data_IF_705019798531
#
_entry.id   IF_705019798531
#
_cell.length_a   1.000
_cell.length_b   1.000
_cell.length_c   1.000
_cell.angle_alpha   90.00
_cell.angle_beta   90.00
_cell.angle_gamma   90.00
#
_symmetry.space_group_name_H-M   'P 1'
#
loop_
_entity.id
_entity.type
_entity.pdbx_description
1 polymer ?
#
# COMPACT_ATOMS: atom_id res chain seq x y z
N UNK A 1 15.15 -51.42 33.91
CA UNK A 1 15.47 -50.91 35.07
C UNK A 1 17.15 -51.31 35.31
N UNK A 2 17.68 -50.37 35.84
CA UNK A 2 18.77 -50.61 36.81
C UNK A 2 19.81 -51.06 36.00
N UNK A 3 20.57 -49.19 35.72
CA UNK A 3 22.06 -48.80 35.39
C UNK A 3 23.44 -49.79 35.95
N UNK A 4 24.25 -49.76 34.98
CA UNK A 4 25.55 -49.84 36.07
C UNK A 4 26.53 -48.95 34.93
N UNK A 5 26.85 -47.72 35.66
CA UNK A 5 28.21 -46.79 35.37
C UNK A 5 29.31 -47.94 35.84
N UNK A 6 30.86 -47.99 34.79
CA UNK A 6 32.00 -47.96 35.23
C UNK A 6 32.76 -46.78 34.31
N UNK A 7 33.90 -46.59 35.11
CA UNK A 7 34.69 -45.49 34.89
C UNK A 7 35.82 -46.34 34.19
N UNK A 8 36.68 -45.51 33.27
CA UNK A 8 37.56 -45.94 32.67
C UNK A 8 38.99 -44.59 32.04
N UNK A 9 39.23 -43.95 33.00
CA UNK A 9 40.15 -43.06 32.51
C UNK A 9 41.43 -44.05 31.91
N UNK A 10 41.73 -43.09 30.75
CA UNK A 10 43.18 -43.29 29.95
C UNK A 10 43.57 -42.46 29.43
N UNK A 11 44.89 -41.67 30.22
CA UNK A 11 45.61 -40.65 30.17
C UNK A 11 46.37 -40.83 29.01
N UNK A 12 46.55 -40.51 27.53
CA UNK A 12 47.67 -40.00 26.69
C UNK A 12 47.64 -39.05 26.27
N UNK A 13 48.96 -38.37 26.91
CA UNK A 13 49.90 -37.13 27.02
C UNK A 13 50.64 -37.25 25.61
N UNK A 14 50.19 -35.88 24.79
CA UNK A 14 51.42 -35.33 23.81
C UNK A 14 51.02 -34.04 23.54
N UNK A 15 51.65 -33.38 23.38
CA UNK A 15 51.34 -31.73 23.87
C UNK A 15 52.14 -31.10 22.00
N UNK A 16 51.01 -30.16 21.54
CA UNK A 16 51.74 -28.81 20.95
C UNK A 16 51.10 -27.74 21.38
N UNK A 17 51.67 -26.78 22.22
CA UNK A 17 51.24 -25.54 22.18
C UNK A 17 51.21 -24.86 21.12
N UNK A 18 50.36 -23.94 19.93
CA UNK A 18 50.43 -22.74 19.50
C UNK A 18 48.79 -22.11 19.95
N UNK A 19 48.92 -21.35 20.98
CA UNK A 19 47.11 -20.80 21.24
C UNK A 19 47.55 -19.23 20.88
N UNK A 20 46.37 -18.64 19.56
CA UNK A 20 45.94 -17.29 19.72
C UNK A 20 44.97 -18.09 19.29
N UNK A 21 43.52 -17.83 20.04
CA UNK A 21 42.79 -17.12 20.87
C UNK A 21 41.70 -16.20 20.17
N UNK A 22 40.31 -16.78 20.95
CA UNK A 22 39.20 -16.76 20.79
C UNK A 22 38.82 -15.86 19.85
N UNK A 23 37.46 -16.02 19.19
CA UNK A 23 36.36 -17.04 19.34
C UNK A 23 35.65 -17.71 18.43
N UNK A 24 35.60 -19.01 18.77
CA UNK A 24 34.03 -19.98 18.65
C UNK A 24 32.92 -19.83 17.65
N UNK A 25 32.87 -20.75 16.35
CA UNK A 25 31.86 -21.75 16.61
C UNK A 25 30.49 -21.27 15.73
N UNK A 26 30.21 -21.44 14.72
CA UNK A 26 30.09 -22.84 13.89
C UNK A 26 28.61 -23.22 14.36
N UNK A 27 27.62 -23.12 13.11
CA UNK A 27 27.20 -24.42 12.67
C UNK A 27 25.94 -24.36 11.33
N UNK A 28 27.12 -25.29 10.39
CA UNK A 28 26.76 -25.61 8.97
C UNK A 28 25.63 -26.24 9.25
N UNK A 29 24.73 -26.25 8.36
CA UNK A 29 23.54 -26.70 7.60
C UNK A 29 23.46 -26.63 6.19
N UNK A 30 23.81 -27.41 5.44
CA UNK A 30 24.25 -27.47 4.08
C UNK A 30 22.79 -27.21 2.99
N UNK A 31 23.16 -26.33 2.80
CA UNK A 31 22.80 -25.14 0.64
C UNK A 31 22.29 -26.73 -0.12
N UNK A 32 21.52 -26.44 -0.69
CA UNK A 32 21.31 -26.70 -2.21
C UNK A 32 21.61 -25.32 -2.84
N UNK A 33 22.54 -25.63 -3.60
CA UNK A 33 23.20 -24.07 -4.26
C UNK A 33 22.53 -23.61 -5.60
N UNK A 34 22.34 -22.78 -6.01
CA UNK A 34 22.75 -22.06 -7.21
C UNK A 34 21.17 -21.86 -8.35
N UNK A 35 20.15 -20.78 -8.15
CA UNK A 35 20.87 -19.96 -9.40
C UNK A 35 20.47 -18.59 -8.96
N UNK A 36 21.21 -17.43 -9.95
CA UNK A 36 20.95 -16.08 -9.71
C UNK A 36 19.94 -15.71 -10.68
N UNK A 37 19.08 -15.63 -10.64
CA UNK A 37 18.26 -14.47 -11.24
C UNK A 37 18.13 -13.17 -11.41
N UNK A 38 18.92 -13.29 -12.28
CA UNK A 38 19.57 -12.28 -13.57
C UNK A 38 18.79 -10.77 -13.23
N UNK A 39 19.06 -9.90 -12.94
CA UNK A 39 18.39 -8.54 -13.14
C UNK A 39 17.44 -8.64 -14.36
N UNK A 40 16.50 -8.47 -13.71
CA UNK A 40 15.23 -8.16 -15.39
C UNK A 40 15.30 -6.54 -15.16
N UNK A 41 15.50 -5.01 -15.73
CA UNK A 41 14.98 -3.77 -15.97
C UNK A 41 13.22 -4.25 -15.42
N UNK A 42 13.10 -3.78 -14.42
CA UNK A 42 11.49 -3.26 -14.19
C UNK A 42 10.96 -2.50 -15.66
N UNK A 43 10.22 -3.39 -16.29
CA UNK A 43 9.84 -2.49 -18.02
C UNK A 43 9.01 -1.45 -17.12
N UNK A 44 9.51 -0.18 -17.56
CA UNK A 44 8.95 0.83 -17.43
C UNK A 44 7.45 0.71 -18.30
N UNK A 45 6.46 1.48 -17.39
CA UNK A 45 5.24 1.67 -17.66
C UNK A 45 5.26 2.60 -18.59
N UNK A 46 4.66 1.75 -19.63
CA UNK A 46 4.37 3.38 -21.02
C UNK A 46 3.16 3.63 -20.85
N UNK A 47 2.89 4.75 -20.59
CA UNK A 47 1.57 5.53 -20.33
C UNK A 47 0.69 5.48 -21.07
N UNK A 48 -0.63 4.35 -21.00
CA UNK A 48 -1.89 4.64 -21.47
C UNK A 48 -2.58 5.78 -21.13
N UNK A 49 -2.73 6.69 -22.65
CA UNK A 49 -3.71 7.76 -22.37
C UNK A 49 -3.75 8.64 -20.91
N UNK A 50 -3.07 9.67 -20.56
CA UNK A 50 -3.49 10.70 -19.37
C UNK A 50 -4.89 11.02 -19.47
N UNK A 51 -5.02 10.35 -18.18
CA UNK A 51 -6.31 11.00 -17.30
C UNK A 51 -6.38 12.72 -17.56
N UNK A 52 -6.47 13.67 -18.42
CA UNK A 52 -6.24 14.76 -18.10
C UNK A 52 -6.90 15.63 -17.47
N UNK A 53 -6.19 16.69 -16.28
CA UNK A 53 -6.68 17.27 -15.44
C UNK A 53 -7.56 18.33 -16.05
N UNK A 54 -8.61 18.84 -15.59
CA UNK A 54 -8.68 20.13 -16.30
C UNK A 54 -8.85 21.02 -14.87
N UNK A 55 -7.61 22.05 -14.76
CA UNK A 55 -7.35 22.86 -13.97
C UNK A 55 -8.40 23.91 -14.00
N UNK A 56 -9.39 24.44 -13.30
CA UNK A 56 -10.03 25.15 -12.94
C UNK A 56 -9.79 26.02 -11.63
N UNK A 57 -9.12 26.51 -11.22
CA UNK A 57 -9.18 27.38 -10.03
C UNK A 57 -10.22 28.45 -9.78
N UNK A 58 -10.84 27.58 -9.01
CA UNK A 58 -12.06 28.68 -8.58
C UNK A 58 -12.34 29.01 -7.66
N UNK A 59 -12.53 29.98 -6.60
CA UNK A 59 -12.30 30.26 -5.37
C UNK A 59 -13.22 29.16 -4.42
N UNK A 60 -13.06 28.72 -3.42
CA UNK A 60 -13.80 27.78 -2.33
C UNK A 60 -15.38 28.67 -1.99
N UNK A 61 -16.31 28.75 -2.73
CA UNK A 61 -17.27 28.44 -2.34
C UNK A 61 -18.18 27.37 -1.62
N UNK A 62 -18.98 27.24 -1.04
CA UNK A 62 -19.46 25.88 0.23
C UNK A 62 -20.32 25.08 -1.05
N UNK A 63 -19.45 23.65 -1.41
CA UNK A 63 -20.59 22.80 -2.28
C UNK A 63 -22.03 22.74 -1.55
N UNK A 64 -22.95 22.93 -2.36
CA UNK A 64 -23.90 22.44 -1.85
C UNK A 64 -24.45 21.20 -1.85
N UNK A 65 -24.55 19.86 -1.43
CA UNK A 65 -24.39 18.93 -1.29
C UNK A 65 -25.82 18.49 -2.09
N UNK A 66 -26.12 18.58 -3.67
CA UNK A 66 -27.05 18.40 -4.30
C UNK A 66 -27.30 17.00 -4.03
N UNK A 67 -28.62 16.31 -3.66
CA UNK A 67 -29.22 15.44 -3.77
C UNK A 67 -29.42 14.24 -4.40
N UNK A 68 -28.86 14.72 -5.96
CA UNK A 68 -28.83 14.08 -7.09
C UNK A 68 -27.30 12.77 -7.28
N UNK A 69 -26.54 13.23 -6.43
CA UNK A 69 -25.86 12.83 -6.50
C UNK A 69 -25.09 11.59 -5.59
N UNK A 70 -26.26 11.00 -4.83
CA UNK A 70 -26.31 10.24 -3.98
C UNK A 70 -26.95 9.02 -4.80
N UNK A 71 -27.24 8.99 -5.74
CA UNK A 71 -28.43 8.21 -6.85
C UNK A 71 -27.33 7.94 -8.14
N UNK A 72 -26.23 7.07 -7.66
CA UNK A 72 -25.46 6.74 -8.47
C UNK A 72 -24.02 6.46 -8.15
N UNK A 73 -23.74 7.23 -6.81
CA UNK A 73 -22.31 6.75 -6.45
C UNK A 73 -22.08 5.89 -5.76
N UNK A 74 -21.38 4.99 -6.49
CA UNK A 74 -20.58 3.74 -5.78
C UNK A 74 -20.15 3.44 -4.66
N UNK A 75 -19.23 4.56 -4.07
CA UNK A 75 -18.43 5.26 -2.76
C UNK A 75 -19.20 4.88 -1.99
N UNK A 76 -19.39 3.92 -0.65
CA UNK A 76 -20.11 3.81 0.84
C UNK A 76 -19.75 5.02 1.53
N UNK A 77 -20.73 5.45 2.30
CA UNK A 77 -19.78 6.43 3.06
C UNK A 77 -18.84 7.34 2.50
N UNK A 78 -18.55 7.27 0.85
CA UNK A 78 -17.33 8.83 0.79
C UNK A 78 -17.62 9.92 0.94
N UNK A 79 -18.80 10.22 1.56
CA UNK A 79 -19.45 11.72 1.57
C UNK A 79 -19.29 12.21 3.09
N UNK A 80 -18.46 10.90 3.83
CA UNK A 80 -17.74 10.96 5.45
C UNK A 80 -18.57 12.08 6.25
N UNK A 81 -20.32 11.63 6.47
CA UNK A 81 -20.94 12.19 7.41
C UNK A 81 -20.69 11.39 8.59
N UNK A 82 -20.47 10.26 8.36
CA UNK A 82 -20.20 9.40 9.52
C UNK A 82 -18.92 8.67 9.16
N UNK A 83 -18.47 7.59 10.15
CA UNK A 83 -17.86 6.13 10.28
C UNK A 83 -18.89 5.22 9.05
N UNK A 84 -17.67 4.50 8.09
CA UNK A 84 -18.51 3.58 7.33
C UNK A 84 -17.24 2.55 7.58
N UNK A 85 -17.78 1.27 7.55
CA UNK A 85 -16.84 0.17 7.76
C UNK A 85 -16.37 -0.60 6.55
N UNK A 86 -16.54 -0.10 5.12
CA UNK A 86 -15.89 -0.13 3.96
C UNK A 86 -15.06 0.54 3.78
N UNK A 87 -14.73 1.69 4.36
CA UNK A 87 -13.30 2.06 4.62
C UNK A 87 -12.25 1.91 5.81
N UNK A 88 -11.28 1.90 5.45
CA UNK A 88 -10.00 0.67 5.81
C UNK A 88 -8.95 1.59 6.04
N UNK A 89 -7.47 0.77 6.46
CA UNK A 89 -6.15 1.62 6.29
C UNK A 89 -5.69 0.73 6.45
N UNK A 90 -4.61 0.13 5.41
CA UNK A 90 -3.59 -0.88 5.41
C UNK A 90 -2.37 -0.11 5.95
N UNK A 91 -1.04 -0.67 6.47
CA UNK A 91 0.19 -0.65 6.52
C UNK A 91 1.31 -1.56 6.65
N UNK A 92 1.98 -1.06 6.18
CA UNK A 92 3.58 -1.97 5.38
C UNK A 92 4.56 -1.55 6.05
N UNK A 93 5.75 -2.58 5.82
CA UNK A 93 6.65 -2.08 4.98
C UNK A 93 7.43 -0.79 6.05
N UNK A 94 7.24 -0.33 6.83
CA UNK A 94 7.78 0.72 7.96
C UNK A 94 6.84 2.04 7.88
N UNK A 95 5.16 1.78 7.18
CA UNK A 95 4.36 2.70 7.13
C UNK A 95 3.96 2.57 8.45
N UNK A 96 3.05 3.72 8.72
CA UNK A 96 2.23 3.71 10.29
C UNK A 96 1.69 5.09 10.18
N UNK A 97 0.44 4.57 9.97
CA UNK A 97 -0.61 5.81 9.97
C UNK A 97 -2.11 5.54 10.49
N UNK A 98 -3.06 6.69 11.03
CA UNK A 98 -4.37 6.25 11.66
C UNK A 98 -5.38 7.05 11.03
N UNK A 99 -6.78 6.77 10.83
CA UNK A 99 -7.94 7.55 10.48
C UNK A 99 -8.96 7.92 11.42
N UNK A 100 -9.33 8.97 10.98
CA UNK A 100 -10.69 9.19 12.17
C UNK A 100 -11.80 10.32 10.65
N UNK A 101 -12.79 10.02 11.25
CA UNK A 101 -14.11 11.12 10.59
C UNK A 101 -14.47 11.65 11.69
N UNK A 102 -14.23 13.37 10.93
CA UNK A 102 -14.47 14.15 11.82
C UNK A 102 -15.25 15.76 11.33
N UNK A 103 -15.79 16.33 11.50
CA UNK A 103 -16.90 17.48 11.19
C UNK A 103 -16.84 17.32 9.23
N UNK A 104 -17.88 16.17 9.19
CA UNK A 104 -17.54 15.61 7.29
C UNK A 104 -16.13 16.00 6.91
N UNK A 105 -15.30 15.28 6.93
CA UNK A 105 -13.91 14.72 6.34
C UNK A 105 -13.53 13.41 6.89
N UNK A 106 -12.95 12.82 5.93
CA UNK A 106 -11.70 12.01 7.02
C UNK A 106 -10.38 12.78 6.98
N UNK A 107 -9.78 12.43 8.00
CA UNK A 107 -8.73 12.95 8.65
C UNK A 107 -7.56 11.82 8.92
N UNK A 108 -6.57 11.66 8.01
CA UNK A 108 -5.38 11.05 7.81
C UNK A 108 -4.08 11.71 8.49
N UNK A 109 -3.64 10.83 9.27
CA UNK A 109 -2.83 10.99 9.99
C UNK A 109 -1.38 10.11 9.84
N UNK A 110 -0.62 10.22 9.02
CA UNK A 110 0.82 10.04 8.37
C UNK A 110 1.85 9.46 9.63
N UNK A 111 2.26 9.06 10.39
CA UNK A 111 3.54 9.05 11.39
C UNK A 111 4.52 8.86 10.64
N UNK A 112 4.45 7.60 9.46
CA UNK A 112 5.80 7.19 8.74
C UNK A 112 5.19 6.53 7.52
N UNK A 113 5.63 7.28 6.24
CA UNK A 113 5.48 6.87 4.94
C UNK A 113 6.24 5.56 4.82
N UNK A 114 6.84 4.99 5.42
CA UNK A 114 7.40 3.57 4.80
C UNK A 114 8.20 3.56 3.88
N UNK A 115 8.68 2.33 2.84
CA UNK A 115 9.73 2.60 2.04
C UNK A 115 9.40 2.10 1.13
N UNK A 116 7.76 1.48 0.93
CA UNK A 116 7.58 1.55 -0.21
C UNK A 116 6.14 2.39 -0.70
N UNK A 117 5.74 2.56 -1.86
CA UNK A 117 4.28 3.46 -2.06
C UNK A 117 3.26 3.00 -1.19
N UNK A 118 2.82 1.73 -1.20
CA UNK A 118 1.89 1.63 -0.86
C UNK A 118 2.29 1.33 0.42
N UNK A 119 3.30 2.01 1.36
CA UNK A 119 3.10 1.71 2.64
C UNK A 119 2.14 2.07 3.82
N UNK A 120 1.51 3.02 3.14
CA UNK A 120 0.20 3.58 3.94
C UNK A 120 -1.15 4.04 2.85
N UNK A 121 -2.07 2.96 3.25
CA UNK A 121 -3.15 3.08 2.06
C UNK A 121 -4.79 3.50 3.10
N UNK A 122 -5.54 4.45 2.47
CA UNK A 122 -6.85 4.53 3.05
C UNK A 122 -7.20 3.80 1.51
N UNK A 123 -8.42 2.69 1.76
CA UNK A 123 -9.11 1.92 1.17
C UNK A 123 -10.63 2.40 1.59
N UNK A 124 -11.34 2.01 0.20
CA UNK A 124 -12.62 1.73 0.48
C UNK A 124 -13.02 0.06 -0.55
N UNK A 125 -13.49 -0.54 0.14
CA UNK A 125 -13.86 -1.50 -0.41
C UNK A 125 -15.22 -2.13 -1.07
N UNK A 126 -16.15 -3.18 -1.64
CA UNK A 126 -17.09 -3.46 -1.77
C UNK A 126 -18.20 -2.79 -2.74
N UNK A 127 -17.38 -2.19 -3.93
CA UNK A 127 -18.73 -1.88 -5.20
C UNK A 127 -17.58 -2.53 -6.09
N UNK A 128 -18.37 -2.62 -7.24
CA UNK A 128 -18.51 -2.68 -8.65
C UNK A 128 -18.05 -2.19 -9.54
N UNK A 129 -17.38 -3.02 -10.54
CA UNK A 129 -16.98 -1.86 -11.78
C UNK A 129 -17.58 -2.70 -13.13
N UNK A 130 -18.17 -2.39 -13.85
CA UNK A 130 -19.18 -3.25 -15.12
C UNK A 130 -18.52 -2.71 -16.20
N UNK A 131 -17.96 -4.32 -16.86
CA UNK A 131 -17.15 -4.00 -18.42
C UNK A 131 -18.12 -2.95 -19.54
N UNK A 132 -17.27 -1.98 -19.95
CA UNK A 132 -17.88 -1.08 -20.48
C UNK A 132 -19.00 0.56 -19.99
N UNK A 133 -18.83 0.34 -18.90
CA UNK A 133 -19.26 1.29 -18.14
C UNK A 133 -18.36 2.70 -17.90
N UNK A 134 -18.45 3.83 -18.06
CA UNK A 134 -18.02 4.98 -18.15
C UNK A 134 -18.18 5.31 -16.47
N UNK A 135 -17.10 5.61 -15.64
CA UNK A 135 -17.25 6.03 -14.48
C UNK A 135 -16.41 7.12 -14.65
N UNK A 136 -16.78 8.28 -13.50
CA UNK A 136 -16.21 9.46 -12.74
C UNK A 136 -15.31 9.60 -11.28
N UNK A 137 -14.41 9.28 -10.80
CA UNK A 137 -13.74 9.26 -9.92
C UNK A 137 -13.74 10.67 -9.27
N UNK A 138 -14.23 11.30 -8.10
CA UNK A 138 -13.86 12.39 -7.44
C UNK A 138 -13.92 12.49 -6.70
N UNK A 139 -12.91 13.53 -6.02
CA UNK A 139 -12.56 13.91 -4.49
C UNK A 139 -12.11 14.88 -4.34
N UNK A 140 -11.98 14.91 -2.89
CA UNK A 140 -11.62 16.61 -2.30
C UNK A 140 -10.69 16.35 -1.82
N UNK A 141 -9.80 16.96 -1.69
CA UNK A 141 -8.71 16.55 -0.63
C UNK A 141 -7.20 17.92 -0.32
N UNK A 142 -7.02 18.24 0.75
CA UNK A 142 -5.94 18.67 1.40
C UNK A 142 -4.87 17.79 2.01
N UNK A 143 -3.70 18.30 2.31
CA UNK A 143 -2.70 17.70 3.04
C UNK A 143 -2.05 18.75 3.98
N UNK A 144 -1.36 18.36 5.52
CA UNK A 144 -1.25 19.82 5.82
C UNK A 144 0.75 20.25 5.54
N UNK A 145 0.60 19.66 4.49
CA UNK A 145 2.28 19.71 3.78
C UNK A 145 2.05 19.12 2.54
N UNK A 146 3.27 19.83 1.97
CA UNK A 146 2.66 19.63 0.04
C UNK A 146 3.06 17.88 0.23
N UNK A 147 2.66 17.15 -0.85
CA UNK A 147 3.01 15.71 -1.24
C UNK A 147 2.62 15.53 -2.21
N UNK A 148 2.92 14.10 -2.62
CA UNK A 148 2.21 13.29 -3.96
C UNK A 148 1.63 12.25 -3.62
N UNK A 149 0.57 12.15 -4.02
CA UNK A 149 -0.67 11.22 -3.52
C UNK A 149 -0.71 9.68 -4.97
N UNK A 150 -0.92 8.89 -4.86
CA UNK A 150 -1.66 7.80 -5.81
C UNK A 150 -2.95 7.03 -5.82
N UNK A 151 -3.53 7.60 -6.58
CA UNK A 151 -5.06 6.76 -6.57
C UNK A 151 -5.52 5.64 -7.50
N UNK A 152 -6.11 5.09 -6.98
CA UNK A 152 -6.19 3.51 -8.22
C UNK A 152 -8.17 3.28 -8.20
N UNK A 153 -8.27 2.76 -8.80
CA UNK A 153 -9.69 1.80 -8.78
C UNK A 153 -9.07 0.62 -9.56
N UNK A 154 -8.63 -0.47 -8.42
CA UNK A 154 -8.07 -1.56 -9.04
C UNK A 154 -8.59 -2.94 -8.13
N UNK A 155 -8.27 -4.23 -8.67
CA UNK A 155 -8.41 -5.83 -8.29
C UNK A 155 -7.95 -5.79 -7.05
N UNK A 156 -8.96 -6.38 -5.71
CA UNK A 156 -8.79 -6.30 -4.68
C UNK A 156 -7.99 -7.91 -4.24
N UNK A 157 -6.59 -7.95 -4.50
CA UNK A 157 -6.27 -9.59 -4.61
C UNK A 157 -5.71 -10.17 -5.82
N UNK A 158 -4.82 -11.27 -5.92
CA UNK A 158 -4.09 -11.41 -7.28
C UNK A 158 -3.01 -10.64 -7.68
N UNK A 159 -2.93 -10.06 -9.10
CA UNK A 159 -1.99 -9.16 -8.95
C UNK A 159 -2.20 -7.88 -8.64
N UNK A 160 -3.06 -7.37 -8.26
CA UNK A 160 -3.39 -5.55 -7.88
C UNK A 160 -3.47 -5.10 -8.94
N UNK A 161 -3.83 -5.50 -10.41
CA UNK A 161 -4.01 -4.96 -11.00
C UNK A 161 -4.85 -3.64 -11.31
N UNK A 162 -4.63 -2.41 -11.50
CA UNK A 162 -5.26 -1.43 -11.69
C UNK A 162 -6.21 -1.23 -12.89
N UNK A 163 -7.36 -0.96 -12.82
CA UNK A 163 -8.15 -0.41 -13.86
C UNK A 163 -8.34 0.91 -14.56
N UNK A 164 -7.77 1.86 -13.32
CA UNK A 164 -7.48 3.69 -13.28
C UNK A 164 -6.79 3.81 -12.15
N UNK A 165 -6.57 4.91 -12.17
CA UNK A 165 -5.57 5.35 -11.65
C UNK A 165 -4.67 6.58 -12.35
N UNK A 166 -4.18 7.52 -10.99
CA UNK A 166 -3.11 8.24 -11.07
C UNK A 166 -1.49 8.21 -10.52
N UNK A 167 -0.32 8.23 -10.61
CA UNK A 167 0.39 7.69 -10.05
C UNK A 167 1.10 8.66 -9.61
N UNK A 168 0.98 9.95 -9.83
CA UNK A 168 1.40 11.15 -9.52
C UNK A 168 0.77 12.40 -8.97
N UNK A 169 -0.42 12.70 -8.29
CA UNK A 169 -1.45 13.98 -7.95
C UNK A 169 -0.67 14.65 -6.67
N UNK A 170 -0.17 15.77 -7.34
CA UNK A 170 0.39 16.94 -6.22
C UNK A 170 -0.84 16.77 -5.60
N UNK A 171 -0.96 17.26 -4.19
CA UNK A 171 -1.76 17.23 -2.80
C UNK A 171 -1.08 18.85 -2.39
N UNK A 172 -1.69 19.64 -1.89
CA UNK A 172 -0.92 20.80 -1.46
C UNK A 172 -2.11 21.34 -0.22
N UNK A 173 -1.62 22.32 0.47
CA UNK A 173 -2.42 23.07 1.80
C UNK A 173 -3.82 23.03 1.54
N UNK A 174 -4.07 23.28 0.57
CA UNK A 174 -5.47 23.95 -0.08
C UNK A 174 -6.31 23.36 -0.63
N UNK A 175 -7.59 22.78 -0.32
CA UNK A 175 -8.28 22.43 -0.89
C UNK A 175 -8.29 22.17 -2.08
N UNK A 176 -8.56 20.98 -2.78
CA UNK A 176 -8.35 20.90 -4.06
C UNK A 176 -9.34 19.77 -4.62
N UNK A 177 -10.19 19.77 -5.64
CA UNK A 177 -10.96 19.16 -6.03
C UNK A 177 -10.24 18.12 -7.27
N UNK A 178 -10.70 17.19 -7.03
CA UNK A 178 -9.78 16.14 -8.50
C UNK A 178 -11.23 15.41 -9.28
N UNK A 179 -11.21 15.16 -10.68
CA UNK A 179 -11.57 14.72 -11.08
C UNK A 179 -11.50 14.04 -12.33
N UNK A 180 -11.42 12.84 -12.49
CA UNK A 180 -11.23 11.60 -13.07
C UNK A 180 -12.40 11.23 -13.93
N UNK A 181 -12.52 10.81 -15.59
CA UNK A 181 -13.29 9.85 -16.43
C UNK A 181 -12.49 8.97 -16.74
N UNK A 182 -13.13 7.61 -16.97
CA UNK A 182 -12.60 6.39 -17.26
C UNK A 182 -14.07 5.38 -17.69
N UNK A 183 -13.14 4.43 -19.06
CA UNK A 183 -14.07 3.58 -18.83
C UNK A 183 -13.44 2.31 -19.08
N UNK A 184 -14.77 0.91 -18.19
CA UNK A 184 -13.84 0.04 -17.22
C UNK A 184 -13.53 -1.13 -18.92
N UNK A 185 -12.66 -1.09 -19.43
CA UNK A 185 -12.45 -1.65 -20.58
C UNK A 185 -12.15 -3.50 -20.03
N UNK A 186 -12.06 -3.41 -19.19
CA UNK A 186 -11.99 -5.23 -19.01
C UNK A 186 -13.27 -5.60 -18.13
N UNK A 187 -13.11 -6.94 -18.07
CA UNK A 187 -14.36 -7.79 -17.64
C UNK A 187 -14.89 -7.30 -16.30
N UNK A 188 -16.36 -7.09 -16.34
CA UNK A 188 -17.09 -6.99 -14.85
C UNK A 188 -16.45 -7.33 -13.63
N UNK A 189 -16.14 -6.96 -12.86
CA UNK A 189 -15.39 -6.80 -11.78
C UNK A 189 -16.66 -6.89 -10.43
N UNK A 190 -17.33 -7.71 -9.35
CA UNK A 190 -18.01 -7.84 -8.83
C UNK A 190 -17.72 -8.17 -7.31
#
# INVERSE_FOLDING_TARGET
MKKLLSLLLILCLLISMVGCGTGTQETDMEQPTQQPVKDQPSEAFQPGEEAKPTEETLPAEEVKKDGEEQKGNLIPGGSFDESNSMWGIYTESGGSASYAVKDGQMEVVIERTGRVKHAVQIYCDGFKVFQNAVYKMAFDIKSTIDRTIEWRIQLNGGDYHAYAGEGSLPVTTEMQHFEFTFTMKEPTDL
#
